data_IF_277888014816
#
_entry.id   IF_277888014816
#
_cell.length_a   1.000
_cell.length_b   1.000
_cell.length_c   1.000
_cell.angle_alpha   90.00
_cell.angle_beta   90.00
_cell.angle_gamma   90.00
#
_symmetry.space_group_name_H-M   'P 1'
#
loop_
_entity.id
_entity.type
_entity.pdbx_description
1 polymer ?
#
# COMPACT_ATOMS: atom_id res chain seq x y z
N UNK A 1 -22.70 -10.18 8.43
CA UNK A 1 -22.56 -11.30 8.50
C UNK A 1 -21.51 -11.69 7.55
N UNK A 2 -21.23 -11.45 6.27
CA UNK A 2 -19.92 -12.05 5.85
C UNK A 2 -18.60 -11.55 6.17
N UNK A 3 -18.55 -10.41 6.27
CA UNK A 3 -17.43 -9.73 6.64
C UNK A 3 -17.29 -9.69 8.41
N UNK A 4 -18.55 -9.80 9.57
CA UNK A 4 -18.01 -10.47 10.61
C UNK A 4 -17.88 -11.98 10.79
N UNK A 5 -17.58 -12.94 10.08
CA UNK A 5 -16.96 -14.10 9.85
C UNK A 5 -15.57 -13.95 9.62
N UNK A 6 -15.20 -13.18 8.89
CA UNK A 6 -13.88 -12.64 8.23
C UNK A 6 -13.06 -12.44 9.12
N UNK A 7 -13.55 -11.32 10.51
CA UNK A 7 -12.53 -11.17 11.21
C UNK A 7 -12.71 -11.78 12.62
N UNK A 8 -13.80 -12.48 12.32
CA UNK A 8 -13.99 -13.63 13.74
C UNK A 8 -12.67 -14.94 13.34
N UNK A 9 -12.13 -15.03 12.09
CA UNK A 9 -11.65 -15.96 11.47
C UNK A 9 -12.00 -17.11 11.17
N UNK A 10 -13.72 -17.44 11.39
CA UNK A 10 -14.09 -18.31 10.72
C UNK A 10 -14.42 -18.55 9.16
N UNK A 11 -13.39 -18.92 8.62
CA UNK A 11 -13.15 -18.54 7.11
C UNK A 11 -14.51 -20.23 6.03
N UNK A 12 -15.16 -21.19 6.66
CA UNK A 12 -15.91 -21.76 6.31
C UNK A 12 -17.17 -20.54 6.25
N UNK A 13 -17.55 -20.61 7.36
CA UNK A 13 -19.01 -19.50 7.72
C UNK A 13 -18.77 -18.49 6.42
N UNK A 14 -17.45 -17.72 6.44
CA UNK A 14 -17.79 -16.42 5.52
C UNK A 14 -18.17 -17.13 4.15
N UNK A 15 -17.27 -18.23 4.20
CA UNK A 15 -17.66 -18.81 2.44
C UNK A 15 -19.09 -18.86 2.63
N UNK A 16 -19.55 -19.77 3.44
CA UNK A 16 -21.14 -20.01 3.06
C UNK A 16 -21.86 -19.16 2.77
N UNK A 17 -21.88 -17.72 3.56
CA UNK A 17 -21.92 -16.25 3.63
C UNK A 17 -22.23 -15.85 2.46
N UNK A 18 -21.23 -15.74 1.91
CA UNK A 18 -20.92 -15.21 0.60
C UNK A 18 -20.62 -15.81 -0.10
N UNK A 19 -21.00 -17.17 -0.32
CA UNK A 19 -21.57 -18.07 -1.20
C UNK A 19 -23.47 -17.85 -1.63
N UNK A 20 -24.20 -17.88 -0.65
CA UNK A 20 -25.68 -17.07 -0.32
C UNK A 20 -25.76 -16.02 -1.05
N UNK A 21 -25.09 -14.65 -0.87
CA UNK A 21 -25.27 -13.49 -1.24
C UNK A 21 -24.70 -13.44 -2.53
N UNK A 22 -24.23 -14.28 -3.12
CA UNK A 22 -23.37 -14.87 -4.82
C UNK A 22 -25.06 -15.22 -5.33
N UNK A 23 -25.77 -16.45 -4.64
CA UNK A 23 -27.08 -17.00 -5.65
C UNK A 23 -27.82 -15.90 -5.43
N UNK A 24 -28.27 -14.87 -4.44
CA UNK A 24 -28.78 -14.19 -4.24
C UNK A 24 -28.95 -13.06 -5.20
N UNK A 25 -27.88 -11.98 -5.30
CA UNK A 25 -27.32 -11.45 -6.28
C UNK A 25 -26.17 -11.61 -7.26
N UNK A 26 -25.59 -12.16 -8.33
CA UNK A 26 -24.78 -12.67 -8.92
C UNK A 26 -23.72 -10.99 -9.48
N UNK A 27 -24.55 -10.13 -9.48
CA UNK A 27 -24.26 -8.81 -9.84
C UNK A 27 -23.19 -7.78 -8.52
N UNK A 28 -23.06 -8.60 -7.11
CA UNK A 28 -22.46 -8.09 -5.89
C UNK A 28 -21.13 -8.07 -5.81
N UNK A 29 -20.77 -7.16 -6.72
CA UNK A 29 -18.94 -7.48 -6.62
C UNK A 29 -18.31 -7.44 -5.35
N UNK A 30 -19.32 -7.09 -3.90
CA UNK A 30 -18.70 -6.68 -3.20
C UNK A 30 -19.20 -8.60 -2.22
N UNK A 31 -19.88 -9.34 -2.46
CA UNK A 31 -20.00 -10.62 -2.66
C UNK A 31 -18.61 -11.61 -2.93
N UNK A 32 -18.76 -11.35 -4.29
CA UNK A 32 -17.05 -11.62 -4.76
C UNK A 32 -15.89 -11.70 -4.09
N UNK A 33 -15.76 -10.37 -4.17
CA UNK A 33 -14.82 -9.65 -3.70
C UNK A 33 -13.96 -10.38 -1.83
N UNK A 34 -15.63 -10.44 -1.04
CA UNK A 34 -15.57 -11.26 0.01
C UNK A 34 -14.95 -13.08 -0.20
N UNK A 35 -15.48 -13.20 -0.99
CA UNK A 35 -15.01 -14.71 -1.27
C UNK A 35 -13.68 -15.03 -1.77
N UNK A 36 -13.04 -13.87 -2.26
CA UNK A 36 -11.57 -13.52 -2.54
C UNK A 36 -11.01 -13.60 -1.28
N UNK A 37 -11.30 -13.13 -0.90
CA UNK A 37 -10.54 -12.18 0.10
C UNK A 37 -10.62 -13.64 1.60
N UNK A 38 -11.69 -14.79 1.56
CA UNK A 38 -11.84 -15.84 2.62
C UNK A 38 -10.99 -17.02 1.98
N UNK A 39 -10.87 -17.08 0.26
CA UNK A 39 -9.74 -18.12 0.14
C UNK A 39 -8.48 -17.53 0.12
N UNK A 40 -8.49 -16.03 -0.13
CA UNK A 40 -6.88 -15.57 0.65
C UNK A 40 -6.63 -16.30 1.39
N UNK A 41 -7.27 -15.74 2.69
CA UNK A 41 -7.58 -16.27 4.21
C UNK A 41 -7.25 -17.78 4.23
N UNK A 42 -7.43 -19.22 3.61
CA UNK A 42 -7.18 -19.77 3.56
C UNK A 42 -6.09 -20.77 2.53
N UNK A 43 -5.36 -19.30 2.50
CA UNK A 43 -3.80 -20.01 1.14
C UNK A 43 -4.34 -20.56 0.32
N UNK A 44 -5.01 -19.93 -0.26
CA UNK A 44 -5.82 -21.10 -1.77
C UNK A 44 -5.66 -19.75 -3.09
N UNK A 45 -4.90 -18.85 -3.21
CA UNK A 45 -4.34 -18.20 -4.23
C UNK A 45 -4.84 -18.25 -5.52
N UNK A 46 -5.22 -19.41 -6.22
CA UNK A 46 -5.86 -19.64 -7.17
C UNK A 46 -7.33 -19.17 -7.22
N UNK A 47 -8.10 -19.82 -6.06
CA UNK A 47 -9.29 -19.86 -5.74
C UNK A 47 -9.76 -18.63 -5.63
N UNK A 48 -8.68 -17.56 -5.08
CA UNK A 48 -8.99 -15.99 -4.48
C UNK A 48 -8.54 -15.38 -5.82
N UNK A 49 -8.08 -15.73 -6.73
CA UNK A 49 -7.77 -15.22 -8.16
C UNK A 49 -9.27 -14.92 -8.72
N UNK A 50 -9.63 -16.37 -9.02
CA UNK A 50 -10.95 -16.59 -9.64
C UNK A 50 -12.11 -15.59 -9.23
N UNK A 51 -12.20 -15.39 -7.86
CA UNK A 51 -13.31 -14.48 -7.61
C UNK A 51 -12.44 -13.16 -7.32
N UNK A 52 -11.47 -12.62 -6.68
CA UNK A 52 -11.26 -11.62 -7.23
C UNK A 52 -11.34 -11.56 -8.56
N UNK A 53 -11.58 -11.73 -10.00
CA UNK A 53 -11.22 -11.86 -11.08
C UNK A 53 -12.76 -11.13 -11.73
N UNK A 54 -13.67 -11.93 -10.87
CA UNK A 54 -15.27 -11.55 -10.94
C UNK A 54 -15.59 -10.21 -10.48
N UNK A 55 -14.89 -9.97 -9.23
CA UNK A 55 -15.29 -8.52 -8.44
C UNK A 55 -15.04 -7.75 -9.33
N UNK A 56 -13.82 -7.61 -9.78
CA UNK A 56 -12.76 -6.54 -11.03
C UNK A 56 -13.47 -6.22 -11.86
N UNK A 57 -14.44 -7.55 -12.68
CA UNK A 57 -15.29 -7.63 -14.36
C UNK A 57 -16.34 -6.78 -13.51
N UNK A 58 -17.22 -6.79 -12.61
CA UNK A 58 -18.43 -6.54 -12.28
C UNK A 58 -17.89 -4.74 -11.93
N UNK A 59 -17.02 -4.60 -11.31
CA UNK A 59 -16.42 -3.16 -11.07
C UNK A 59 -15.27 -2.96 -11.24
N UNK A 60 -15.00 -2.31 -12.80
CA UNK A 60 -13.60 -2.53 -13.18
C UNK A 60 -12.66 -0.90 -13.02
N UNK A 61 -13.31 0.09 -12.24
CA UNK A 61 -12.98 1.31 -11.84
C UNK A 61 -12.62 1.41 -10.04
N UNK A 62 -12.87 0.38 -9.57
CA UNK A 62 -12.64 0.18 -7.89
C UNK A 62 -11.12 -0.45 -7.57
N UNK A 63 -10.43 1.18 -7.43
CA UNK A 63 -8.97 0.46 -7.01
C UNK A 63 -8.75 -0.54 -6.29
N UNK A 64 -9.62 -0.59 -5.33
CA UNK A 64 -9.18 -1.63 -4.34
C UNK A 64 -8.94 -3.40 -4.90
N UNK A 65 -10.34 -3.33 -5.64
CA UNK A 65 -10.04 -4.86 -6.29
C UNK A 65 -8.87 -5.27 -6.95
N UNK A 66 -8.64 -4.18 -7.65
CA UNK A 66 -7.10 -4.65 -8.35
C UNK A 66 -6.34 -4.52 -7.25
N UNK A 67 -5.66 -3.70 -6.43
CA UNK A 67 -5.03 -4.14 -5.08
C UNK A 67 -5.00 -5.86 -4.35
N UNK A 68 -6.19 -6.20 -4.68
CA UNK A 68 -6.04 -7.04 -3.55
C UNK A 68 -6.19 -8.12 -4.69
N UNK A 69 -6.06 -8.04 -6.22
CA UNK A 69 -5.87 -9.09 -6.83
C UNK A 69 -4.33 -9.03 -7.26
N UNK A 70 -3.54 -8.19 -7.42
CA UNK A 70 -2.54 -7.50 -7.56
C UNK A 70 -1.59 -8.61 -6.03
N UNK A 71 -2.13 -7.93 -4.75
CA UNK A 71 -1.43 -8.77 -4.29
C UNK A 71 -1.62 -10.23 -4.11
N UNK A 72 -3.15 -11.14 -4.04
CA UNK A 72 -2.58 -12.54 -4.36
C UNK A 72 -1.81 -12.43 -5.49
N UNK A 73 -1.42 -12.24 -6.52
CA UNK A 73 -0.66 -12.48 -7.30
C UNK A 73 0.92 -12.63 -7.02
N UNK A 74 1.06 -11.47 -5.86
CA UNK A 74 2.58 -11.41 -5.70
C UNK A 74 2.91 -12.57 -3.78
N UNK A 75 1.50 -13.13 -4.03
CA UNK A 75 2.03 -14.54 -2.62
C UNK A 75 2.76 -15.16 -3.43
N UNK A 76 3.84 -15.72 -2.36
CA UNK A 76 5.09 -16.55 -2.56
C UNK A 76 4.53 -18.17 -3.31
N UNK A 77 3.20 -18.96 -3.32
CA UNK A 77 2.90 -19.76 -4.20
C UNK A 77 2.54 -19.30 -5.60
N UNK A 78 2.56 -17.91 -5.98
CA UNK A 78 2.32 -17.58 -7.07
C UNK A 78 3.66 -16.87 -8.26
N UNK A 79 4.33 -15.34 -7.26
CA UNK A 79 5.10 -15.10 -7.59
C UNK A 79 4.89 -14.24 -8.88
N UNK A 80 3.78 -13.94 -9.49
CA UNK A 80 3.48 -13.76 -10.71
C UNK A 80 3.65 -12.28 -10.54
N UNK A 81 5.21 -11.67 -10.53
CA UNK A 81 5.05 -10.36 -10.36
C UNK A 81 4.85 -9.14 -11.80
N UNK A 82 4.71 -10.00 -12.88
CA UNK A 82 4.24 -9.10 -14.21
C UNK A 82 2.99 -8.56 -14.24
N UNK A 83 2.20 -9.69 -13.80
CA UNK A 83 0.85 -9.64 -13.16
C UNK A 83 0.30 -8.59 -11.83
N UNK A 84 1.08 -8.67 -11.55
CA UNK A 84 0.51 -8.17 -10.05
C UNK A 84 1.00 -6.40 -10.43
N UNK A 85 2.58 -6.46 -11.51
CA UNK A 85 2.57 -5.23 -12.11
C UNK A 85 1.06 -4.04 -13.04
N UNK A 86 0.97 -5.19 -13.81
CA UNK A 86 -0.65 -5.16 -14.79
C UNK A 86 -1.97 -4.40 -13.57
N UNK A 87 -2.38 -5.07 -12.64
CA UNK A 87 -3.10 -4.94 -11.76
C UNK A 87 -2.83 -3.68 -10.62
N UNK A 88 -1.74 -3.44 -10.35
CA UNK A 88 -1.74 -2.13 -9.74
C UNK A 88 -1.57 -0.88 -10.44
N UNK A 89 -0.77 -1.28 -11.88
CA UNK A 89 -1.01 0.26 -13.27
C UNK A 89 -2.30 0.56 -13.42
N UNK A 90 -3.31 -0.76 -13.34
CA UNK A 90 -4.57 -0.46 -13.50
C UNK A 90 -5.73 0.42 -12.03
N UNK A 91 -5.08 -0.18 -11.02
CA UNK A 91 -5.27 0.12 -9.33
C UNK A 91 -4.96 1.61 -9.54
N UNK A 92 -3.79 2.26 -10.22
CA UNK A 92 -3.34 3.64 -10.04
C UNK A 92 -4.11 4.48 -10.80
N UNK A 93 -4.99 3.76 -11.86
CA UNK A 93 -5.40 4.47 -12.81
C UNK A 93 -6.71 5.00 -12.44
N UNK A 94 -7.23 4.18 -11.66
CA UNK A 94 -8.47 3.73 -10.90
C UNK A 94 -9.21 4.73 -9.44
N UNK A 95 -8.66 6.08 -9.45
CA UNK A 95 -8.44 7.13 -8.33
C UNK A 95 -8.05 5.87 -6.90
N UNK A 96 -6.64 5.61 -7.01
CA UNK A 96 -6.24 4.93 -5.86
C UNK A 96 -6.19 6.50 -4.81
N UNK A 97 -7.03 6.01 -3.60
CA UNK A 97 -7.03 7.44 -2.32
C UNK A 97 -5.95 7.25 -1.70
N UNK A 98 -5.33 6.12 -1.25
CA UNK A 98 -4.05 5.85 -0.59
C UNK A 98 -3.47 5.52 -0.95
N UNK A 99 -2.79 5.59 -2.48
CA UNK A 99 -1.56 5.64 -3.42
C UNK A 99 -1.11 4.15 -3.01
N UNK A 100 -2.01 2.61 -2.27
CA UNK A 100 -1.27 1.81 -2.32
C UNK A 100 -0.65 1.11 -3.27
N UNK A 101 -0.84 1.34 -4.73
CA UNK A 101 -0.97 0.78 -5.81
C UNK A 101 0.70 1.78 -6.66
N UNK A 102 0.75 2.78 -6.29
CA UNK A 102 2.21 3.60 -6.91
C UNK A 102 2.94 3.57 -5.83
N UNK A 103 3.04 3.49 -4.44
CA UNK A 103 4.14 2.40 -3.63
C UNK A 103 4.38 0.82 -3.85
N UNK A 104 3.65 0.44 -4.23
CA UNK A 104 3.57 -0.92 -4.46
C UNK A 104 4.29 -1.30 -6.07
N UNK A 105 3.97 -0.42 -6.50
CA UNK A 105 4.71 -0.72 -8.70
C UNK A 105 6.09 -0.43 -8.09
N UNK A 106 6.73 1.45 -7.06
CA UNK A 106 7.66 1.60 -6.97
C UNK A 106 8.26 0.31 -6.26
N UNK A 107 8.09 -0.37 -5.10
CA UNK A 107 8.89 -1.75 -5.02
C UNK A 107 8.66 -2.45 -5.57
N UNK A 108 7.83 -3.11 -6.60
CA UNK A 108 8.05 -4.35 -6.98
C UNK A 108 8.68 -3.83 -8.85
N UNK A 109 8.75 -2.91 -9.05
CA UNK A 109 10.04 -2.53 -9.81
C UNK A 109 11.77 -2.39 -9.57
N UNK A 110 11.44 -1.91 -8.26
CA UNK A 110 12.64 -2.11 -7.93
C UNK A 110 13.64 -3.24 -7.52
N UNK A 111 12.46 -4.23 -6.51
CA UNK A 111 12.90 -5.39 -6.12
C UNK A 111 13.52 -6.73 -7.70
N UNK A 112 12.47 -6.00 -9.32
CA UNK A 112 12.99 -6.43 -10.51
C UNK A 112 14.16 -6.00 -10.82
N UNK A 113 14.66 -5.08 -9.97
CA UNK A 113 15.70 -4.42 -10.87
C UNK A 113 15.85 -3.17 -11.79
N UNK A 114 14.35 -2.47 -12.01
CA UNK A 114 13.62 -2.08 -12.99
C UNK A 114 14.11 -0.28 -12.45
N UNK A 115 15.32 0.19 -12.21
CA UNK A 115 15.49 1.06 -11.65
C UNK A 115 14.94 2.40 -12.06
N UNK A 116 14.80 2.57 -13.35
CA UNK A 116 14.17 3.74 -14.23
C UNK A 116 12.62 3.57 -13.64
N UNK A 117 12.09 2.58 -14.20
CA UNK A 117 10.82 2.69 -13.43
C UNK A 117 10.43 2.82 -12.28
N UNK A 118 11.03 2.26 -11.36
CA UNK A 118 11.12 1.97 -9.83
C UNK A 118 10.99 3.67 -9.23
N UNK A 119 12.13 4.84 -9.79
CA UNK A 119 12.49 6.39 -10.03
C UNK A 119 11.01 6.81 -10.54
N UNK A 120 10.57 6.52 -11.70
CA UNK A 120 9.66 6.80 -11.93
C UNK A 120 8.10 6.92 -10.89
N UNK A 121 8.02 5.69 -10.27
CA UNK A 121 6.88 5.38 -9.67
C UNK A 121 6.82 6.13 -8.12
N UNK A 122 8.10 6.00 -8.09
CA UNK A 122 8.29 6.90 -6.21
C UNK A 122 8.56 8.45 -6.79
N UNK A 123 9.47 8.86 -7.73
CA UNK A 123 8.95 10.44 -8.33
C UNK A 123 6.91 11.04 -8.04
N UNK A 124 6.62 9.97 -9.00
CA UNK A 124 4.99 10.27 -8.97
C UNK A 124 4.43 10.09 -7.75
N UNK A 125 4.82 9.05 -6.71
CA UNK A 125 4.22 8.90 -5.29
C UNK A 125 4.64 10.08 -4.70
N UNK A 126 5.97 10.93 -4.47
CA UNK A 126 6.22 11.88 -3.55
C UNK A 126 5.38 13.04 -4.42
N UNK A 127 5.24 13.53 -5.26
CA UNK A 127 4.47 14.20 -6.16
C UNK A 127 2.96 14.11 -5.02
N UNK A 128 2.39 13.46 -5.47
CA UNK A 128 1.46 13.01 -4.81
C UNK A 128 0.74 13.43 -3.38
N UNK A 129 1.83 12.74 -2.79
CA UNK A 129 2.04 13.38 -1.32
C UNK A 129 2.25 14.17 -0.95
N UNK A 130 3.16 15.13 -1.66
CA UNK A 130 3.09 16.57 -2.20
C UNK A 130 2.14 17.87 -1.84
N UNK A 131 1.56 17.12 -3.13
CA UNK A 131 -0.26 17.82 -3.58
C UNK A 131 -0.75 18.11 -2.45
N UNK A 132 -1.01 16.66 -1.94
CA UNK A 132 -2.19 16.47 -0.35
C UNK A 132 -1.43 16.71 0.73
N UNK A 133 -0.40 17.52 1.05
CA UNK A 133 0.32 17.48 2.10
C UNK A 133 0.09 16.53 3.38
N UNK A 134 0.76 15.60 2.62
CA UNK A 134 0.50 13.62 3.63
C UNK A 134 1.95 13.93 3.80
N UNK A 135 2.48 13.76 4.74
CA UNK A 135 3.72 13.25 5.53
C UNK A 135 3.45 11.81 5.56
N UNK A 136 4.46 10.98 5.36
CA UNK A 136 4.68 9.67 5.94
C UNK A 136 5.60 8.30 5.63
N UNK A 137 6.23 7.79 6.24
CA UNK A 137 7.32 6.76 5.82
C UNK A 137 7.53 6.15 4.45
N UNK A 138 6.91 6.18 3.67
CA UNK A 138 6.72 6.31 2.33
C UNK A 138 7.63 7.04 1.56
N UNK A 139 7.63 8.33 2.14
CA UNK A 139 7.56 9.78 1.48
C UNK A 139 9.01 9.78 1.92
N UNK A 140 9.70 9.05 3.43
CA UNK A 140 11.03 9.11 3.35
C UNK A 140 11.71 7.96 2.26
N UNK A 141 11.16 7.01 2.35
CA UNK A 141 11.17 5.80 1.45
C UNK A 141 11.77 6.23 -0.16
N UNK A 142 10.76 7.26 -0.67
CA UNK A 142 11.06 7.42 -1.96
C UNK A 142 12.02 8.37 -1.86
N UNK A 143 12.13 9.68 -1.02
CA UNK A 143 13.09 10.79 -1.32
C UNK A 143 14.94 9.93 -1.41
N UNK A 144 14.75 8.67 -0.02
CA UNK A 144 16.04 7.82 -0.03
C UNK A 144 16.47 7.21 -1.68
N UNK A 145 15.04 6.94 -2.32
CA UNK A 145 15.48 5.69 -3.07
C UNK A 145 15.90 7.10 -4.25
N UNK A 146 15.12 8.01 -4.34
CA UNK A 146 15.34 8.93 -5.60
C UNK A 146 16.82 9.46 -5.40
N UNK A 147 17.27 9.87 -4.06
CA UNK A 147 18.59 10.24 -4.28
C UNK A 147 19.70 9.32 -4.42
N UNK A 148 19.36 8.55 -3.56
CA UNK A 148 20.86 6.92 -4.48
C UNK A 148 20.35 7.03 -5.87
N UNK A 149 19.22 6.81 -6.26
CA UNK A 149 19.15 6.40 -8.04
C UNK A 149 19.81 7.82 -8.69
N UNK A 150 19.73 8.98 -8.22
CA UNK A 150 20.07 9.98 -8.85
C UNK A 150 21.78 10.23 -8.66
N UNK A 151 22.91 9.54 -7.88
CA UNK A 151 23.35 9.66 -7.36
C UNK A 151 24.83 8.86 -8.21
N UNK A 152 23.32 7.42 -8.48
CA UNK A 152 24.52 6.40 -8.93
C UNK A 152 24.39 6.95 -11.01
N UNK A 153 23.43 7.71 -11.26
CA UNK A 153 23.26 8.31 -12.73
C UNK A 153 24.39 9.86 -12.70
N UNK A 154 25.24 10.29 -11.77
CA UNK A 154 25.88 11.62 -11.93
C UNK A 154 25.45 12.25 -11.86
N UNK A 155 23.62 12.48 -11.41
CA UNK A 155 22.64 13.64 -11.12
C UNK A 155 23.08 14.34 -9.95
N UNK A 156 24.21 14.91 -9.27
CA UNK A 156 24.30 15.40 -8.41
C UNK A 156 23.68 16.40 -7.92
N UNK A 157 22.97 17.22 -8.43
CA UNK A 157 22.37 18.62 -8.14
C UNK A 157 21.30 18.34 -7.87
N UNK A 158 20.27 17.18 -8.56
CA UNK A 158 18.98 16.40 -7.97
C UNK A 158 18.99 15.78 -6.80
N UNK A 159 20.14 15.06 -6.78
CA UNK A 159 20.63 14.26 -5.44
C UNK A 159 20.68 14.98 -4.25
N UNK A 160 21.70 16.28 -4.13
CA UNK A 160 21.58 17.15 -3.59
C UNK A 160 19.86 18.16 -2.80
N UNK A 161 19.26 17.86 -3.61
CA UNK A 161 17.74 18.30 -3.85
C UNK A 161 16.84 17.31 -2.89
N UNK A 162 16.71 15.94 -2.99
CA UNK A 162 16.17 14.92 -2.39
C UNK A 162 16.75 15.08 -1.07
N UNK A 163 18.14 14.77 -0.94
CA UNK A 163 19.45 14.70 0.13
C UNK A 163 18.72 15.91 1.46
N UNK A 164 18.15 17.58 0.90
CA UNK A 164 17.97 18.23 1.77
C UNK A 164 16.63 18.32 1.98
N UNK A 165 15.71 17.84 1.14
CA UNK A 165 14.30 17.63 1.55
C UNK A 165 13.81 16.24 2.92
N UNK A 166 14.79 15.39 2.70
CA UNK A 166 15.03 14.44 3.59
C UNK A 166 15.21 14.63 4.99
N UNK A 167 16.45 15.84 4.95
CA UNK A 167 16.94 16.18 6.52
C UNK A 167 15.99 17.13 6.56
N UNK A 168 15.13 18.31 6.28
CA UNK A 168 13.73 18.87 6.70
C UNK A 168 12.74 18.20 6.88
N UNK A 169 12.82 16.71 6.50
CA UNK A 169 11.76 15.71 7.12
C UNK A 169 11.71 15.31 8.32
N UNK A 170 13.12 14.65 8.49
CA UNK A 170 13.76 13.80 9.34
C UNK A 170 14.27 14.75 10.86
N UNK A 171 14.14 15.79 10.92
CA UNK A 171 14.90 16.82 12.12
C UNK A 171 13.72 17.14 12.50
N UNK A 172 11.95 17.77 12.12
CA UNK A 172 11.26 18.10 13.17
C UNK A 172 11.08 16.76 13.58
N UNK A 173 11.06 15.31 13.34
CA UNK A 173 10.39 14.52 13.59
C UNK A 173 11.34 14.09 15.24
N UNK A 174 12.89 14.53 14.53
CA UNK A 174 13.81 14.02 16.12
C UNK A 174 13.14 14.76 17.68
N UNK A 175 13.21 16.51 16.72
CA UNK A 175 12.79 17.32 18.15
C UNK A 175 11.71 17.31 18.63
N UNK A 176 10.22 16.93 17.96
CA UNK A 176 9.27 16.41 18.42
C UNK A 176 8.94 15.25 19.18
N UNK A 177 9.80 14.32 18.97
CA UNK A 177 10.29 13.15 19.60
C UNK A 177 11.17 13.10 21.20
N UNK A 178 11.89 14.31 21.08
CA UNK A 178 12.92 14.85 22.60
C UNK A 178 12.00 15.78 23.01
N UNK A 179 10.90 16.50 22.34
CA UNK A 179 10.31 17.57 22.98
C UNK A 179 8.91 16.48 24.25
N UNK A 180 8.58 15.43 23.10
CA UNK A 180 7.28 14.89 24.05
C UNK A 180 7.52 14.46 24.89
N UNK A 181 9.30 13.73 25.06
CA UNK A 181 9.59 13.02 26.02
C UNK A 181 9.80 13.50 27.81
N UNK A 182 9.79 15.18 27.32
CA UNK A 182 10.03 16.66 28.44
C UNK A 182 8.72 16.99 29.00
N UNK A 183 7.74 16.75 28.20
CA UNK A 183 5.80 17.16 29.06
C UNK A 183 5.35 16.26 29.89
N UNK A 184 5.80 14.88 29.89
CA UNK A 184 5.46 13.93 31.38
C UNK A 184 6.26 13.46 32.22
N UNK A 185 6.95 14.78 32.99
CA UNK A 185 7.29 14.78 34.34
C UNK A 185 6.67 15.53 35.17
N UNK A 186 5.46 15.64 36.03
CA UNK A 186 4.79 16.72 36.92
C UNK A 186 5.95 16.06 38.54
N UNK A 187 6.07 16.63 39.14
CA UNK A 187 6.74 16.20 40.48
C UNK A 187 7.97 16.67 40.55
N UNK A 188 8.68 17.61 39.94
CA UNK A 188 9.34 18.40 41.15
C UNK A 188 9.42 19.18 41.18
N UNK A 189 8.25 19.61 42.38
CA UNK A 189 8.26 21.40 42.90
C UNK A 189 9.17 21.17 43.93
N UNK A 190 9.95 22.46 43.61
CA UNK A 190 11.17 22.80 44.20
C UNK A 190 11.14 22.91 45.99
N UNK A 191 12.09 22.70 46.29
CA UNK A 191 12.34 23.23 48.34
C UNK A 191 12.63 24.76 47.70
N UNK A 192 12.62 25.59 48.79
CA UNK A 192 13.01 26.71 49.33
C UNK A 192 12.22 26.89 50.48
N UNK A 193 13.30 27.30 51.80
CA UNK A 193 13.40 27.65 52.59
C UNK A 193 12.14 27.50 53.54
#
# INVERSE_FOLDING_TARGET
MGHEYVEMKNTPAAVDAYRRAVDINPCDYRAWYGLGQAYEMMHLPFYALHYFRKSVFLQPNDSRLWIAMAQCYETEPLQMREEAIKCYRRAANCNDREAIALNQLAKLHKELGRDEEAAFYYKKDLERMEAEEREGPNMVEALMFLATHCRAHDRFEEAEVYCTRLLDYTTPRQDLKEKGKNLYNPFTIGGLD
#
